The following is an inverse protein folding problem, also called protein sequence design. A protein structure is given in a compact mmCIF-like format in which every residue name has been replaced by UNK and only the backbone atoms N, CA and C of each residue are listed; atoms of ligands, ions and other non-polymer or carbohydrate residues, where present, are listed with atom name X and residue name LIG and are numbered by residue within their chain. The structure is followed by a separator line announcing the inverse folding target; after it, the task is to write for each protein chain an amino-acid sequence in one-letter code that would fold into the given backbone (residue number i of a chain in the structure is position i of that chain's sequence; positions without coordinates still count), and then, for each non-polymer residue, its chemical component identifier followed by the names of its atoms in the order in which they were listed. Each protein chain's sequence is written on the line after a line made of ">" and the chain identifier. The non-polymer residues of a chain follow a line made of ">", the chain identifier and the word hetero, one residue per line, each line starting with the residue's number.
data_IF_788256461204
#
_entry.id   IF_788256461204
#
_cell.length_a   1.000
_cell.length_b   1.000
_cell.length_c   1.000
_cell.angle_alpha   90.00
_cell.angle_beta   90.00
_cell.angle_gamma   90.00
#
_symmetry.space_group_name_H-M   'P 1'
#
loop_
_entity.id
_entity.type
_entity.pdbx_description
1 polymer ?
#
# COMPACT_ATOMS: atom_id res chain seq x y z
N UNK A 1 12.37 1.90 0.04
CA UNK A 1 11.19 2.58 0.28
C UNK A 1 10.11 1.87 0.92
N UNK A 2 9.29 2.43 1.65
CA UNK A 2 7.95 1.75 1.96
C UNK A 2 6.85 2.64 1.55
N UNK A 3 5.75 1.96 2.02
CA UNK A 3 4.36 2.66 1.98
C UNK A 3 3.11 2.41 3.20
N UNK A 4 2.45 3.54 4.30
CA UNK A 4 1.62 3.32 4.65
C UNK A 4 0.54 4.05 3.98
N UNK A 5 -0.29 2.89 4.50
CA UNK A 5 -1.92 3.62 3.34
C UNK A 5 -2.90 3.49 4.83
N UNK A 6 -4.03 4.50 4.58
CA UNK A 6 -4.98 4.20 5.05
C UNK A 6 -6.13 3.41 4.01
N UNK A 7 -6.59 2.30 4.86
CA UNK A 7 -7.79 1.07 3.87
C UNK A 7 -8.68 0.87 4.69
N UNK A 8 -10.10 1.88 4.92
CA UNK A 8 -10.49 1.14 6.32
C UNK A 8 -11.85 0.65 5.61
N UNK A 9 -11.90 -0.26 4.18
CA UNK A 9 -12.98 -0.88 3.73
C UNK A 9 -12.47 -2.10 3.38
N UNK A 10 -11.09 -2.30 3.58
CA UNK A 10 -10.71 -4.21 3.46
C UNK A 10 -10.80 -3.79 1.92
N UNK A 11 -10.78 -3.37 1.31
CA UNK A 11 -10.61 -3.82 -0.40
C UNK A 11 -8.98 -4.53 -0.40
N UNK A 12 -9.12 -5.81 -0.29
CA UNK A 12 -8.00 -6.55 -0.95
C UNK A 12 -8.81 -7.98 -1.78
N UNK A 13 -8.34 -8.43 -3.20
CA UNK A 13 -8.58 -9.24 -4.05
C UNK A 13 -7.33 -10.48 -3.78
N UNK A 14 -7.90 -11.70 -3.38
CA UNK A 14 -6.89 -12.34 -3.41
C UNK A 14 -6.72 -13.13 -5.37
N UNK A 15 -5.83 -12.72 -5.82
CA UNK A 15 -5.14 -13.68 -6.47
C UNK A 15 -4.20 -15.15 -6.53
N UNK A 16 -3.80 -15.52 -5.57
CA UNK A 16 -2.87 -16.77 -5.20
C UNK A 16 -3.10 -16.33 -3.83
N UNK A 17 -2.18 -18.14 -3.71
CA UNK A 17 -1.98 -18.43 -1.87
C UNK A 17 -0.96 -17.57 -1.71
N UNK A 18 -1.36 -16.58 -0.40
CA UNK A 18 -0.42 -15.68 0.00
C UNK A 18 -0.16 -13.98 -0.98
N UNK A 19 -0.92 -13.98 -2.23
CA UNK A 19 -0.39 -12.79 -2.77
C UNK A 19 -2.12 -12.18 -3.08
N UNK A 20 -1.96 -10.81 -3.07
CA UNK A 20 -3.45 -9.81 -2.83
C UNK A 20 -2.98 -8.93 -3.63
N UNK A 21 -4.51 -8.38 -4.31
CA UNK A 21 -4.59 -6.71 -4.61
C UNK A 21 -5.05 -6.01 -3.43
N UNK A 22 -4.20 -5.12 -3.26
CA UNK A 22 -5.26 -3.59 -2.73
C UNK A 22 -6.35 -2.93 -3.68
N UNK A 23 -6.77 -2.27 -2.97
CA UNK A 23 -7.44 -0.76 -3.66
C UNK A 23 -7.09 -0.33 -4.57
N UNK A 24 -7.66 0.63 -4.79
CA UNK A 24 -6.74 1.53 -6.14
C UNK A 24 -6.24 3.19 -5.42
N UNK A 25 -5.18 3.96 -5.39
CA UNK A 25 -4.36 4.53 -4.36
C UNK A 25 -4.08 5.03 -5.69
N UNK A 26 -4.10 7.26 -5.09
CA UNK A 26 -3.90 8.04 -5.76
C UNK A 26 -2.17 8.19 -5.57
N UNK A 27 -1.45 7.64 -6.66
CA UNK A 27 0.16 7.53 -7.13
C UNK A 27 0.40 8.03 -8.17
N UNK A 28 1.69 8.79 -8.39
CA UNK A 28 2.27 8.18 -9.71
C UNK A 28 2.89 6.80 -10.23
N UNK A 29 2.75 6.97 -11.13
CA UNK A 29 3.64 5.07 -11.56
C UNK A 29 5.44 5.04 -11.06
N UNK A 30 6.29 6.34 -11.40
CA UNK A 30 7.49 6.63 -10.84
C UNK A 30 7.41 6.06 -9.75
N UNK A 31 6.65 6.76 -8.79
CA UNK A 31 6.58 6.32 -6.86
C UNK A 31 6.29 5.22 -6.78
N UNK A 32 5.09 4.45 -7.81
CA UNK A 32 4.97 2.81 -7.36
C UNK A 32 6.09 2.26 -7.79
N UNK A 33 6.57 2.23 -8.67
CA UNK A 33 8.01 1.26 -9.04
C UNK A 33 8.82 1.48 -8.23
N UNK A 34 9.04 2.73 -7.82
CA UNK A 34 10.35 2.57 -6.44
C UNK A 34 9.36 1.81 -4.85
N UNK A 35 8.17 1.55 -5.33
CA UNK A 35 7.74 0.57 -3.55
C UNK A 35 7.83 -0.78 -4.30
N UNK A 36 8.16 -1.08 -5.48
CA UNK A 36 8.12 -2.79 -5.72
C UNK A 36 9.68 -2.97 -5.37
N UNK A 37 9.29 -4.31 -4.31
CA UNK A 37 10.83 -5.26 -3.43
C UNK A 37 10.87 -3.83 -1.94
N UNK A 38 10.22 -3.04 -1.99
CA UNK A 38 9.37 -2.68 -0.55
C UNK A 38 8.25 -3.24 -0.02
N UNK A 39 7.82 -2.29 1.27
CA UNK A 39 6.97 -2.63 2.23
C UNK A 39 5.46 -1.78 2.45
N UNK A 40 4.61 -2.49 2.06
CA UNK A 40 3.22 -1.99 2.20
C UNK A 40 2.33 -2.05 3.55
N UNK A 41 1.83 -1.00 3.98
CA UNK A 41 1.77 -1.30 5.39
C UNK A 41 -0.12 -0.87 5.42
N UNK A 42 -1.28 -1.41 5.69
CA UNK A 42 -2.29 -0.88 6.04
C UNK A 42 -3.05 -0.65 6.80
N UNK A 43 -3.35 0.72 6.95
CA UNK A 43 -4.35 0.90 8.42
C UNK A 43 -5.44 1.30 8.48
N UNK A 44 -6.51 1.21 9.56
CA UNK A 44 -7.94 1.98 9.39
C UNK A 44 -7.77 3.08 9.42
N UNK A 45 -7.15 4.12 10.45
CA UNK A 45 -6.31 5.39 9.92
C UNK A 45 -5.28 5.67 10.80
N UNK A 46 -5.02 7.02 10.85
CA UNK A 46 -3.90 7.38 10.94
C UNK A 46 -2.79 7.31 12.57
N UNK A 47 -3.41 6.81 13.51
CA UNK A 47 -3.31 6.36 14.93
C UNK A 47 -3.01 5.18 15.11
N UNK A 48 -3.67 4.20 14.43
CA UNK A 48 -3.93 2.71 14.75
C UNK A 48 -2.60 1.70 13.94
N UNK A 49 -1.99 1.13 14.42
CA UNK A 49 -0.91 0.32 13.77
C UNK A 49 -1.63 -0.23 13.01
N UNK A 50 -0.83 -1.35 12.05
CA UNK A 50 -0.88 -1.65 10.45
C UNK A 50 -1.95 -2.98 10.95
N UNK A 51 -3.21 -3.24 10.33
CA UNK A 51 -3.68 -4.56 10.25
C UNK A 51 -3.62 -5.36 9.12
N UNK A 52 -2.55 -4.70 8.28
CA UNK A 52 -2.10 -5.67 6.70
C UNK A 52 -1.21 -5.48 6.68
N UNK A 53 -0.71 -5.57 5.31
CA UNK A 53 0.60 -5.50 4.70
C UNK A 53 1.34 -6.68 4.24
N UNK A 54 2.55 -6.33 3.37
CA UNK A 54 2.99 -7.12 3.03
C UNK A 54 4.68 -6.56 1.95
N UNK A 55 5.02 -7.52 1.42
CA UNK A 55 5.94 -7.06 0.41
C UNK A 55 5.24 -6.67 -1.20
N UNK A 56 5.59 -5.72 -1.39
CA UNK A 56 5.18 -4.86 -3.30
C UNK A 56 5.75 -5.98 -4.06
N UNK A 57 4.79 -6.81 -4.97
CA UNK A 57 5.48 -7.64 -6.09
C UNK A 57 5.05 -6.78 -7.36
N UNK A 58 4.54 -5.65 -7.39
CA UNK A 58 4.21 -4.74 -8.34
C UNK A 58 3.27 -3.85 -8.48
N UNK A 59 2.89 -3.85 -9.42
CA UNK A 59 1.79 -2.91 -9.49
C UNK A 59 0.94 -3.06 -10.77
N UNK A 60 -0.42 -2.35 -11.09
CA UNK A 60 -1.17 -1.74 -12.59
C UNK A 60 -1.62 -0.70 -12.09
N UNK A 61 -1.85 -0.08 -13.24
CA UNK A 61 -2.56 1.11 -13.24
C UNK A 61 -4.28 0.45 -13.39
N UNK A 62 -5.13 1.60 -13.05
CA UNK A 62 -6.67 1.22 -13.04
C UNK A 62 -6.72 2.27 -14.78
N UNK A 63 -6.99 1.16 -15.59
CA UNK A 63 -7.41 1.69 -16.66
C UNK A 63 -8.61 1.98 -17.15
N UNK A 64 -9.57 1.99 -15.86
CA UNK A 64 -11.40 1.79 -16.51
C UNK A 64 -12.26 2.32 -15.42
N UNK A 65 -12.99 2.89 -15.26
CA UNK A 65 -14.02 3.70 -14.31
C UNK A 65 -13.63 4.92 -13.90
N UNK A 66 -14.12 5.15 -12.51
CA UNK A 66 -14.13 6.30 -11.92
C UNK A 66 -12.70 6.79 -11.11
N UNK A 67 -11.84 5.25 -11.20
CA UNK A 67 -10.41 5.77 -10.19
C UNK A 67 -9.31 5.59 -11.57
N UNK A 68 -9.58 5.57 -12.93
CA UNK A 68 -8.60 5.81 -13.91
C UNK A 68 -7.56 6.63 -13.68
N UNK A 69 -6.38 6.21 -13.46
CA UNK A 69 -4.78 6.50 -13.34
C UNK A 69 -4.65 6.59 -11.80
N UNK A 70 -5.58 5.40 -10.83
CA UNK A 70 -4.83 5.30 -9.93
C UNK A 70 -4.02 3.63 -10.09
N UNK A 71 -3.16 3.44 -8.89
CA UNK A 71 -2.38 2.27 -9.02
C UNK A 71 -2.57 1.36 -7.81
N UNK A 72 -3.18 0.50 -8.22
CA UNK A 72 -3.32 -0.83 -7.84
C UNK A 72 -2.21 -1.82 -7.41
N UNK A 73 -1.78 -2.22 -5.95
CA UNK A 73 -0.40 -3.29 -6.23
C UNK A 73 -1.04 -4.32 -5.58
N UNK A 74 -0.29 -5.33 -6.29
CA UNK A 74 -0.21 -6.38 -5.83
C UNK A 74 0.89 -6.63 -4.91
N UNK A 75 0.53 -7.81 -3.89
CA UNK A 75 1.68 -7.77 -2.60
C UNK A 75 1.66 -9.18 -2.57
N UNK A 76 2.77 -9.43 -1.52
CA UNK A 76 3.10 -11.02 -0.76
C UNK A 76 2.07 -10.34 0.61
N UNK A 77 0.88 -11.30 1.11
CA UNK A 77 1.20 -11.03 2.49
C UNK A 77 2.06 -11.35 3.14
N UNK A 78 2.84 -10.39 4.55
CA UNK A 78 3.82 -10.71 5.36
C UNK A 78 2.88 -10.26 6.80
N UNK A 79 2.90 -11.22 7.73
CA UNK A 79 2.66 -11.21 9.19
C UNK A 79 3.59 -9.85 9.89
N UNK A 80 4.63 -10.41 9.55
CA UNK A 80 5.76 -8.88 10.49
C UNK A 80 5.66 -7.46 10.01
N UNK A 81 4.21 -7.81 8.85
CA UNK A 81 3.80 -6.03 8.15
C UNK A 81 2.62 -5.72 9.20
N UNK A 82 2.40 -6.58 9.99
CA UNK A 82 1.17 -6.22 10.94
C UNK A 82 1.46 -5.85 12.45
N UNK A 83 0.78 -4.55 13.03
CA UNK A 83 1.05 -4.02 14.22
C UNK A 83 2.21 -3.39 13.78
N UNK A 84 2.74 -2.76 13.00
CA UNK A 84 3.41 -1.53 12.70
C UNK A 84 2.67 -0.34 12.99
N UNK A 85 3.27 0.46 13.80
CA UNK A 85 3.42 1.76 13.40
C UNK A 85 3.84 2.78 12.60
N UNK A 86 3.33 4.22 12.20
CA UNK A 86 3.67 4.80 11.61
C UNK A 86 3.88 6.41 12.23
N UNK A 87 4.99 7.25 12.28
CA UNK A 87 4.28 8.70 12.77
C UNK A 87 3.86 9.54 12.29
N UNK A 88 2.33 10.08 13.22
CA UNK A 88 1.41 10.89 12.83
C UNK A 88 1.21 11.71 11.40
N UNK A 89 2.81 12.36 11.44
CA UNK A 89 2.90 13.63 10.28
C UNK A 89 3.56 12.36 8.96
N UNK A 90 3.55 13.23 8.09
CA UNK A 90 3.97 12.82 6.80
C UNK A 90 2.76 12.30 5.79
N UNK A 91 1.71 12.31 6.17
CA UNK A 91 0.62 11.58 5.60
C UNK A 91 -0.42 12.90 4.44
N UNK A 92 -0.09 12.51 3.23
CA UNK A 92 -0.94 12.93 2.34
C UNK A 92 -2.13 12.63 1.88
N UNK A 93 -3.22 13.01 2.14
CA UNK A 93 -4.24 12.14 2.22
C UNK A 93 -4.10 11.20 2.39
N UNK A 94 -4.49 9.77 2.35
CA UNK A 94 -4.33 8.59 2.84
C UNK A 94 -3.47 7.64 2.51
N UNK A 95 -2.38 8.38 1.89
CA UNK A 95 -0.74 7.53 1.65
C UNK A 95 -0.01 8.50 2.36
N UNK A 96 1.18 7.68 3.03
CA UNK A 96 2.65 8.32 3.63
C UNK A 96 3.53 6.91 3.09
N UNK A 97 4.64 7.75 2.55
CA UNK A 97 5.62 7.01 1.89
C UNK A 97 7.00 7.39 2.65
N UNK A 98 7.58 6.48 3.13
CA UNK A 98 9.01 6.18 3.74
C UNK A 98 9.87 6.35 3.03
N UNK A 99 10.74 7.31 2.33
CA UNK A 99 11.96 7.00 1.81
C UNK A 99 13.18 6.89 2.76
N UNK A 100 13.89 5.16 2.59
CA UNK A 100 14.51 4.79 3.62
C UNK A 100 16.21 5.91 3.07
N UNK A 101 16.28 6.67 3.57
CA UNK A 101 17.61 7.58 3.74
C UNK A 101 18.76 6.62 3.65
N UNK A 102 19.42 6.21 1.82
CA UNK A 102 20.70 5.33 2.44
C UNK A 102 21.81 6.17 2.68
#
# INVERSE_FOLDING_TARGET
>A
MNIHIIEPVNRFVKLDDNVWESGAWKLTEDRAQKLVGGEIYFHRNRTEPSFYGGTVLGYRVEQEGQDTRRIVFKLQYKKECRNVRTDPSGWSNKIKIIESEQ
#
